data_IF_273600153665
#
_entry.id   IF_273600153665
#
_cell.length_a   1.000
_cell.length_b   1.000
_cell.length_c   1.000
_cell.angle_alpha   90.00
_cell.angle_beta   90.00
_cell.angle_gamma   90.00
#
_symmetry.space_group_name_H-M   'P 1'
#
loop_
_entity.id
_entity.type
_entity.pdbx_description
1 polymer ?
#
# COMPACT_ATOMS: atom_id res chain seq x y z
N UNK A 1 22.62 -17.12 -14.85
CA UNK A 1 22.39 -15.90 -13.67
C UNK A 1 23.54 -16.17 -12.55
N UNK A 2 24.42 -15.73 -11.83
CA UNK A 2 25.29 -16.07 -11.36
C UNK A 2 24.61 -14.85 -9.75
N UNK A 3 24.38 -15.73 -8.82
CA UNK A 3 23.56 -14.93 -7.87
C UNK A 3 24.80 -15.47 -6.81
N UNK A 4 25.78 -15.00 -6.37
CA UNK A 4 27.02 -15.09 -5.17
C UNK A 4 26.37 -15.65 -4.63
N UNK A 5 24.93 -15.43 -3.59
CA UNK A 5 24.67 -16.06 -2.23
C UNK A 5 24.43 -17.55 -2.51
N UNK A 6 24.67 -18.28 -3.71
CA UNK A 6 24.06 -19.49 -4.15
C UNK A 6 25.77 -20.75 -3.99
N UNK A 7 26.55 -19.80 -3.80
CA UNK A 7 28.15 -20.17 -3.90
C UNK A 7 28.57 -19.75 -2.01
N UNK A 8 28.03 -19.96 -1.26
CA UNK A 8 28.60 -19.40 0.16
C UNK A 8 29.31 -20.82 0.80
N UNK A 9 30.26 -21.45 0.89
CA UNK A 9 30.81 -22.57 1.31
C UNK A 9 31.02 -22.49 2.67
N UNK A 10 30.94 -21.11 3.52
CA UNK A 10 30.71 -21.11 4.70
C UNK A 10 29.12 -21.06 5.70
N UNK A 11 28.41 -21.62 6.93
CA UNK A 11 27.62 -21.80 6.97
C UNK A 11 26.85 -20.39 7.68
N UNK A 12 25.71 -19.85 7.31
CA UNK A 12 24.95 -18.59 7.43
C UNK A 12 25.21 -18.87 9.27
N UNK A 13 26.13 -17.81 9.63
CA UNK A 13 26.19 -17.76 11.19
C UNK A 13 25.29 -16.68 11.34
N UNK A 14 24.03 -17.19 12.51
CA UNK A 14 22.57 -15.90 12.58
C UNK A 14 23.75 -15.20 13.91
N UNK A 15 23.78 -14.30 13.82
CA UNK A 15 24.41 -13.20 14.94
C UNK A 15 22.99 -12.50 15.54
N UNK A 16 23.65 -12.40 16.16
CA UNK A 16 23.15 -11.13 17.64
C UNK A 16 21.89 -10.55 16.89
N UNK A 17 22.65 -9.39 16.35
CA UNK A 17 22.33 -8.11 15.35
C UNK A 17 20.70 -8.94 14.30
N UNK A 18 21.00 -9.79 13.87
CA UNK A 18 20.88 -10.34 13.35
C UNK A 18 19.30 -10.92 13.39
N UNK A 19 19.25 -11.49 14.85
CA UNK A 19 18.49 -11.68 15.69
C UNK A 19 17.21 -10.37 15.90
N UNK A 20 17.91 -9.67 16.49
CA UNK A 20 17.16 -8.47 16.67
C UNK A 20 16.25 -8.33 15.98
N UNK A 21 17.20 -7.81 14.08
CA UNK A 21 16.43 -6.97 13.17
C UNK A 21 15.16 -8.34 12.67
N UNK A 22 15.29 -9.39 12.84
CA UNK A 22 14.42 -10.50 12.54
C UNK A 22 13.10 -10.32 13.33
N UNK A 23 13.58 -10.17 14.68
CA UNK A 23 12.76 -10.39 16.09
C UNK A 23 11.79 -8.84 15.76
N UNK A 24 12.73 -7.89 14.98
CA UNK A 24 11.58 -6.27 15.13
C UNK A 24 10.91 -6.56 13.97
N UNK A 25 11.20 -6.99 12.91
CA UNK A 25 10.21 -7.50 11.86
C UNK A 25 9.55 -7.95 12.01
N UNK A 26 9.25 -9.04 12.45
CA UNK A 26 8.41 -10.41 12.99
C UNK A 26 6.97 -9.63 13.98
N UNK A 27 7.76 -8.86 15.05
CA UNK A 27 7.02 -7.97 15.75
C UNK A 27 5.86 -7.06 15.07
N UNK A 28 5.85 -6.32 14.18
CA UNK A 28 5.48 -5.98 13.57
C UNK A 28 4.12 -6.76 12.78
N UNK A 29 4.45 -7.71 12.39
CA UNK A 29 3.51 -9.34 11.96
C UNK A 29 2.09 -9.36 12.90
N UNK A 30 0.69 -8.95 12.12
CA UNK A 30 -0.40 -9.45 12.84
C UNK A 30 -0.23 -10.94 12.45
N UNK A 31 -0.44 -11.80 13.54
CA UNK A 31 -0.32 -13.54 13.28
C UNK A 31 -2.01 -14.06 12.94
N UNK A 32 -2.51 -13.08 13.60
CA UNK A 32 -4.09 -13.59 13.28
C UNK A 32 -4.39 -12.85 11.93
N UNK A 33 -4.02 -11.81 10.89
CA UNK A 33 -4.33 -11.68 10.08
C UNK A 33 -3.93 -12.22 8.82
N UNK A 34 -2.27 -12.93 8.94
CA UNK A 34 -1.97 -14.11 8.56
C UNK A 34 -2.14 -15.85 8.28
N UNK A 35 -3.06 -16.05 9.96
CA UNK A 35 -4.38 -16.84 9.65
C UNK A 35 -5.67 -17.21 8.97
N UNK A 36 -6.04 -15.97 9.00
CA UNK A 36 -7.49 -15.66 8.22
C UNK A 36 -7.16 -15.69 6.98
N UNK A 37 -5.56 -14.71 6.60
CA UNK A 37 -5.22 -14.77 5.08
C UNK A 37 -5.17 -16.27 4.03
N UNK A 38 -4.63 -17.22 5.30
CA UNK A 38 -4.12 -18.03 5.21
C UNK A 38 -5.37 -19.23 4.54
N UNK A 39 -6.88 -19.11 5.07
CA UNK A 39 -7.94 -19.74 5.10
C UNK A 39 -8.41 -19.28 3.90
N UNK A 40 -8.39 -18.47 3.21
CA UNK A 40 -8.66 -17.44 1.85
C UNK A 40 -8.58 -18.25 0.55
N UNK A 41 -9.40 -18.35 -0.01
CA UNK A 41 -8.44 -18.93 -1.65
C UNK A 41 -8.42 -17.46 -2.15
N UNK A 42 -8.00 -17.56 -3.53
CA UNK A 42 -7.16 -16.50 -4.50
C UNK A 42 -8.08 -15.44 -4.67
N UNK A 43 -9.84 -16.11 -4.56
CA UNK A 43 -10.51 -15.08 -5.26
C UNK A 43 -11.08 -14.19 -4.04
N UNK A 44 -11.31 -14.20 -3.08
CA UNK A 44 -11.38 -14.42 -1.61
C UNK A 44 -10.52 -12.94 -1.45
N UNK A 45 -9.11 -13.11 -1.36
CA UNK A 45 -7.69 -12.12 -1.34
C UNK A 45 -8.15 -11.32 -2.06
N UNK A 46 -8.61 -11.47 -3.43
CA UNK A 46 -8.98 -10.33 -4.48
C UNK A 46 -10.34 -9.15 -3.74
N UNK A 47 -11.17 -9.92 -3.89
CA UNK A 47 -12.17 -9.28 -3.35
C UNK A 47 -11.95 -8.56 -2.12
N UNK A 48 -10.94 -9.05 -1.01
CA UNK A 48 -10.48 -8.24 -0.10
C UNK A 48 -9.81 -6.98 -0.63
N UNK A 49 -8.66 -7.01 -1.40
CA UNK A 49 -8.24 -6.54 -1.88
C UNK A 49 -9.15 -4.97 -2.62
N UNK A 50 -10.03 -5.85 -3.21
CA UNK A 50 -10.86 -4.85 -4.27
C UNK A 50 -11.93 -4.16 -2.92
N UNK A 51 -11.92 -4.43 -2.28
CA UNK A 51 -13.02 -4.00 -1.19
C UNK A 51 -12.34 -2.71 -0.70
N UNK A 52 -10.92 -3.08 0.25
CA UNK A 52 -10.09 -1.77 0.99
C UNK A 52 -9.52 -0.92 -0.21
N UNK A 53 -9.36 -1.11 -1.44
CA UNK A 53 -9.25 0.12 -2.62
C UNK A 53 -10.61 0.76 -2.33
N UNK A 54 -11.74 0.50 -2.75
CA UNK A 54 -13.00 1.09 -2.71
C UNK A 54 -13.02 1.82 -1.56
N UNK A 55 -12.70 1.51 -0.13
CA UNK A 55 -12.71 2.28 0.79
C UNK A 55 -11.79 3.11 0.81
N UNK A 56 -10.88 2.72 0.40
CA UNK A 56 -9.42 3.95 0.24
C UNK A 56 -9.68 5.66 -0.73
N UNK A 57 -10.48 4.92 -1.92
CA UNK A 57 -11.10 5.69 -3.30
C UNK A 57 -12.23 6.58 -2.26
N UNK A 58 -13.12 6.22 -1.45
CA UNK A 58 -14.20 6.84 -0.64
C UNK A 58 -13.71 7.83 0.64
N UNK A 59 -13.03 7.67 0.97
CA UNK A 59 -11.86 8.46 1.76
C UNK A 59 -11.16 9.65 1.27
N UNK A 60 -10.36 9.41 0.05
CA UNK A 60 -9.81 9.87 -0.60
C UNK A 60 -10.83 10.84 -1.22
N UNK A 61 -12.23 10.79 -2.09
CA UNK A 61 -12.95 11.72 -2.72
C UNK A 61 -13.38 12.28 -1.69
N UNK A 62 -14.04 11.97 -0.56
CA UNK A 62 -14.65 12.77 0.47
C UNK A 62 -13.28 14.00 0.90
N UNK A 63 -12.42 13.54 1.69
CA UNK A 63 -11.52 14.69 1.56
C UNK A 63 -11.01 15.49 0.27
N UNK A 64 -11.14 15.16 -0.95
CA UNK A 64 -10.99 15.98 -1.60
C UNK A 64 -11.78 16.62 -2.30
N UNK A 65 -13.34 16.63 -1.77
CA UNK A 65 -14.71 17.55 -1.81
C UNK A 65 -14.73 18.09 -0.83
N UNK A 66 -13.71 18.16 0.18
CA UNK A 66 -13.84 19.15 1.46
C UNK A 66 -13.07 19.98 0.91
N UNK A 67 -11.90 19.93 0.22
CA UNK A 67 -11.17 21.05 -0.17
C UNK A 67 -11.46 21.73 -1.34
N UNK A 68 -12.14 21.01 -2.28
CA UNK A 68 -12.69 21.75 -3.71
C UNK A 68 -14.31 21.62 -3.48
N UNK A 69 -15.63 22.06 -2.76
CA UNK A 69 -16.87 22.00 -2.63
C UNK A 69 -17.19 22.03 -4.01
N UNK A 70 -16.72 22.95 -5.09
CA UNK A 70 -17.29 22.45 -6.43
C UNK A 70 -17.16 21.50 -7.21
N UNK A 71 -16.38 20.48 -6.70
CA UNK A 71 -16.26 19.23 -7.62
C UNK A 71 -17.31 18.29 -7.07
N UNK A 72 -18.27 17.94 -8.25
CA UNK A 72 -18.97 16.46 -8.16
C UNK A 72 -18.45 15.61 -7.61
N UNK A 73 -19.53 14.94 -7.32
CA UNK A 73 -18.45 12.80 -6.42
C UNK A 73 -18.23 12.38 -7.66
N UNK A 74 -18.64 12.53 -8.96
CA UNK A 74 -18.12 11.68 -10.33
C UNK A 74 -16.86 12.21 -10.46
N UNK A 75 -16.81 13.10 -10.43
CA UNK A 75 -16.01 14.00 -10.91
C UNK A 75 -14.51 13.99 -9.95
N UNK A 76 -14.57 13.74 -8.78
CA UNK A 76 -13.53 13.38 -7.35
C UNK A 76 -13.41 11.79 -7.74
N UNK A 77 -13.94 11.29 -8.05
CA UNK A 77 -14.02 10.09 -8.48
C UNK A 77 -12.96 9.82 -8.95
N UNK A 78 -13.28 10.29 -10.57
CA UNK A 78 -12.55 10.43 -12.03
C UNK A 78 -11.18 10.49 -11.54
N UNK A 79 -10.98 11.72 -10.66
CA UNK A 79 -9.55 12.70 -10.12
C UNK A 79 -8.44 11.47 -9.29
N UNK A 80 -9.45 10.62 -8.57
CA UNK A 80 -9.14 9.74 -7.60
C UNK A 80 -8.67 8.67 -8.11
N UNK A 81 -8.82 8.26 -9.17
CA UNK A 81 -8.81 6.59 -9.87
C UNK A 81 -7.97 7.54 -10.86
N UNK A 82 -7.61 8.41 -11.32
CA UNK A 82 -6.93 8.64 -13.16
C UNK A 82 -5.44 9.31 -12.52
N UNK A 83 -5.69 9.75 -11.08
CA UNK A 83 -4.14 10.34 -10.35
C UNK A 83 -4.02 11.31 -9.72
N UNK A 84 -4.80 11.50 -8.43
CA UNK A 84 -4.63 12.57 -7.67
C UNK A 84 -3.89 13.56 -7.18
N UNK A 85 -2.20 12.72 -7.34
CA UNK A 85 -1.00 13.61 -7.21
C UNK A 85 -0.65 14.32 -8.15
N UNK A 86 -0.95 14.10 -9.63
CA UNK A 86 -0.41 14.84 -10.72
C UNK A 86 -1.86 15.26 -10.80
N UNK A 87 -3.11 15.55 -10.85
CA UNK A 87 -4.53 16.77 -10.53
C UNK A 87 -3.64 17.41 -8.88
N UNK A 88 -3.20 17.51 -7.86
CA UNK A 88 -2.90 18.29 -6.94
C UNK A 88 -1.36 19.51 -7.52
N UNK A 89 -0.36 18.25 -8.41
CA UNK A 89 0.58 19.20 -9.01
C UNK A 89 0.04 20.21 -10.18
N UNK A 90 -0.85 19.75 -10.89
CA UNK A 90 -1.34 20.81 -11.74
C UNK A 90 -1.90 22.22 -11.17
N UNK A 91 -2.91 21.54 -10.19
CA UNK A 91 -3.37 22.78 -9.29
C UNK A 91 -2.85 23.94 -8.97
N UNK A 92 -1.30 23.38 -8.24
CA UNK A 92 -0.38 24.42 -7.59
C UNK A 92 0.63 25.04 -8.78
N UNK A 93 0.55 24.54 -9.77
CA UNK A 93 1.43 24.97 -10.78
C UNK A 93 0.54 26.67 -11.93
N UNK A 94 -1.04 26.59 -11.86
CA UNK A 94 -1.61 27.39 -11.99
C UNK A 94 -1.88 28.31 -11.12
N UNK A 95 -1.90 28.06 -9.72
CA UNK A 95 -1.73 28.93 -8.39
C UNK A 95 -0.93 30.10 -8.54
N UNK A 96 0.29 29.62 -9.22
CA UNK A 96 1.33 30.39 -8.95
C UNK A 96 1.88 31.47 -10.32
N UNK A 97 0.82 31.08 -10.90
CA UNK A 97 1.17 32.06 -12.64
C UNK A 97 0.22 32.99 -12.20
#
# INVERSE_FOLDING_TARGET
MENPSYHRRTPLVVTEQMRREIAGAVAEIDLAQMDILRRMTPAQRVQMAASMIADVERVAVYRLRQREPELSEAEAYRIVRTGLLEYERQKRRWETT
#
